data_IF_971053589749
#
_entry.id   IF_971053589749
#
_cell.length_a   1.000
_cell.length_b   1.000
_cell.length_c   1.000
_cell.angle_alpha   90.00
_cell.angle_beta   90.00
_cell.angle_gamma   90.00
#
_symmetry.space_group_name_H-M   'P 1'
#
loop_
_entity.id
_entity.type
_entity.pdbx_description
1 polymer ?
#
# COMPACT_ATOMS: atom_id res chain seq x y z
N UNK A 1 13.15 -15.74 27.76
CA UNK A 1 12.37 -14.65 27.24
C UNK A 1 13.50 -14.44 25.97
N UNK A 2 13.05 -14.69 24.83
CA UNK A 2 13.98 -14.57 23.78
C UNK A 2 14.41 -13.29 23.62
N UNK A 3 15.61 -12.80 22.69
CA UNK A 3 15.44 -11.15 22.62
C UNK A 3 14.75 -10.74 21.48
N UNK A 4 13.71 -11.33 20.75
CA UNK A 4 13.07 -11.12 19.64
C UNK A 4 11.93 -10.64 19.17
N UNK A 5 11.37 -10.35 20.67
CA UNK A 5 9.75 -9.51 20.17
C UNK A 5 10.46 -7.68 20.62
N UNK A 6 11.48 -7.53 20.99
CA UNK A 6 11.83 -6.02 20.97
C UNK A 6 12.36 -5.22 19.48
N UNK A 7 11.78 -5.65 18.58
CA UNK A 7 12.03 -5.26 16.95
C UNK A 7 11.07 -5.71 16.31
N UNK A 8 10.01 -4.90 17.00
CA UNK A 8 8.35 -4.76 16.18
C UNK A 8 8.08 -4.18 16.62
N UNK A 9 7.55 -3.44 15.16
CA UNK A 9 6.22 -1.79 15.76
C UNK A 9 4.66 -2.67 15.21
N UNK A 10 3.67 -2.07 15.63
CA UNK A 10 2.39 -1.73 14.90
C UNK A 10 1.78 -1.01 14.70
N UNK A 11 1.26 -0.92 13.11
CA UNK A 11 0.77 0.02 12.28
C UNK A 11 -0.33 0.38 12.50
N UNK A 12 -1.58 1.06 12.81
CA UNK A 12 -2.41 1.51 12.74
C UNK A 12 -2.84 2.42 11.32
N UNK A 13 -3.82 1.92 10.68
CA UNK A 13 -4.65 2.41 9.19
C UNK A 13 -5.23 3.75 10.21
N UNK A 14 -5.70 5.00 10.00
CA UNK A 14 -6.66 5.78 9.96
C UNK A 14 -7.99 5.86 9.14
N UNK A 15 -7.93 4.98 8.14
CA UNK A 15 -8.93 4.82 6.96
C UNK A 15 -9.75 3.68 7.37
N UNK A 16 -11.47 3.51 7.19
CA UNK A 16 -11.95 4.40 7.61
C UNK A 16 -12.39 4.95 8.84
N UNK A 17 -12.84 6.11 9.07
CA UNK A 17 -12.74 6.48 10.73
C UNK A 17 -13.17 4.78 12.31
N UNK A 18 -12.26 4.80 12.70
CA UNK A 18 -13.27 3.78 13.65
C UNK A 18 -12.32 2.17 13.10
N UNK A 19 -11.33 2.26 12.09
CA UNK A 19 -10.73 0.74 11.71
C UNK A 19 -9.55 0.10 12.83
N UNK A 20 -10.15 -0.82 13.52
CA UNK A 20 -9.29 -1.43 14.76
C UNK A 20 -8.23 -2.16 14.09
N UNK A 21 -7.82 -2.62 12.86
CA UNK A 21 -7.15 -3.74 12.19
C UNK A 21 -5.83 -3.35 12.31
N UNK A 22 -4.80 -3.84 12.56
CA UNK A 22 -3.35 -3.43 12.48
C UNK A 22 -2.68 -4.38 12.14
N UNK A 23 -1.91 -4.01 11.64
CA UNK A 23 -0.02 -5.00 11.29
C UNK A 23 0.67 -4.99 11.94
N UNK A 24 1.76 -5.88 12.23
CA UNK A 24 2.99 -5.88 12.80
C UNK A 24 4.06 -6.02 11.44
N UNK A 25 5.24 -5.21 11.98
CA UNK A 25 6.16 -5.25 11.20
C UNK A 25 7.25 -5.17 11.66
N UNK A 26 8.40 -5.67 11.34
CA UNK A 26 10.12 -5.70 12.24
C UNK A 26 10.29 -4.28 12.06
N UNK A 27 10.80 -3.30 12.70
CA UNK A 27 11.33 -2.06 13.01
C UNK A 27 12.45 -1.63 11.92
N UNK A 28 13.66 -2.62 11.93
CA UNK A 28 14.97 -2.47 11.21
C UNK A 28 13.87 -2.43 9.59
N UNK A 29 13.43 -3.30 8.98
CA UNK A 29 12.85 -3.45 7.80
C UNK A 29 12.33 -2.31 7.37
N UNK A 30 11.06 -1.71 8.87
CA UNK A 30 10.34 -1.07 8.00
C UNK A 30 11.44 1.09 7.97
N UNK A 31 12.05 0.56 8.97
CA UNK A 31 13.50 2.13 8.89
C UNK A 31 14.34 1.67 7.49
N UNK A 32 14.79 0.54 7.20
CA UNK A 32 15.58 0.48 6.20
C UNK A 32 14.67 0.87 4.99
N UNK A 33 13.67 0.89 4.35
CA UNK A 33 12.62 1.00 3.47
C UNK A 33 12.53 2.29 3.24
N UNK A 34 12.15 3.29 4.44
CA UNK A 34 11.52 4.17 4.27
C UNK A 34 12.27 5.59 5.66
N UNK A 35 12.36 6.12 4.96
CA UNK A 35 13.66 7.57 5.95
C UNK A 35 12.72 8.24 6.56
N UNK A 36 11.14 8.25 6.44
CA UNK A 36 10.55 9.17 7.32
C UNK A 36 9.91 8.11 8.28
N UNK A 37 9.96 6.64 8.38
CA UNK A 37 9.39 5.84 9.40
C UNK A 37 11.14 5.84 10.56
N UNK A 38 11.97 5.44 9.60
CA UNK A 38 13.29 5.63 10.33
C UNK A 38 13.25 7.08 11.30
N UNK A 39 13.30 7.92 10.90
CA UNK A 39 13.16 9.42 11.37
C UNK A 39 11.68 9.41 12.93
N UNK A 40 10.68 8.94 12.14
CA UNK A 40 10.02 8.56 13.48
C UNK A 40 10.16 8.11 14.25
N UNK A 41 11.05 6.64 14.39
CA UNK A 41 11.04 6.01 15.09
C UNK A 41 13.05 5.79 16.01
N UNK A 42 14.04 6.44 15.31
CA UNK A 42 14.91 6.87 15.35
C UNK A 42 15.44 7.96 15.61
N UNK A 43 14.75 8.64 16.15
CA UNK A 43 14.69 10.27 16.58
C UNK A 43 14.90 10.04 17.98
N UNK A 44 15.43 11.30 18.88
CA UNK A 44 15.43 11.79 20.14
C UNK A 44 14.53 12.39 20.49
N UNK A 45 13.48 12.68 19.93
CA UNK A 45 11.97 13.56 20.41
C UNK A 45 11.16 12.73 21.06
N UNK A 46 10.76 13.48 21.94
CA UNK A 46 9.44 12.90 23.11
C UNK A 46 8.67 11.86 22.49
N UNK A 47 7.83 12.12 21.69
CA UNK A 47 6.98 11.16 20.74
C UNK A 47 7.69 9.74 20.55
N UNK A 48 8.84 9.93 20.09
CA UNK A 48 9.56 8.83 19.65
C UNK A 48 10.15 7.94 21.36
N UNK A 49 10.80 8.54 22.03
CA UNK A 49 10.42 8.27 23.30
C UNK A 49 9.95 7.66 24.29
N UNK A 50 8.20 8.22 24.32
CA UNK A 50 7.32 7.85 24.53
C UNK A 50 7.07 5.95 23.92
N UNK A 51 7.37 6.01 22.68
CA UNK A 51 7.04 4.67 22.11
C UNK A 51 8.12 3.78 22.31
N UNK A 52 9.19 4.44 22.97
CA UNK A 52 10.29 3.47 23.43
C UNK A 52 9.86 3.29 24.83
N UNK A 53 9.88 4.07 25.16
CA UNK A 53 9.50 4.18 26.92
C UNK A 53 8.14 2.94 27.07
N UNK A 54 7.33 2.74 26.18
CA UNK A 54 6.41 1.53 26.26
C UNK A 54 6.61 0.59 26.23
N UNK A 55 8.14 0.55 25.45
CA UNK A 55 8.77 -0.48 25.34
C UNK A 55 9.92 -0.93 26.39
N UNK A 56 10.31 -0.06 27.65
CA UNK A 56 11.51 -0.04 28.43
C UNK A 56 10.53 -0.27 29.64
N UNK A 57 9.32 0.08 30.28
CA UNK A 57 8.60 0.19 31.62
C UNK A 57 8.96 -1.57 31.91
N UNK A 58 9.80 -1.75 32.67
CA UNK A 58 10.22 -2.57 33.75
C UNK A 58 11.49 -3.42 33.52
N UNK A 59 12.29 -2.23 34.66
CA UNK A 59 13.45 -3.16 35.47
C UNK A 59 13.20 -1.90 36.17
N UNK A 60 12.93 -2.21 37.65
CA UNK A 60 12.90 -1.82 39.27
C UNK A 60 14.23 -1.59 39.30
N UNK A 61 15.17 -0.81 39.89
CA UNK A 61 16.76 -0.77 40.24
C UNK A 61 16.64 -1.90 41.19
N UNK A 62 17.24 -2.79 41.93
CA UNK A 62 17.39 -3.87 42.71
C UNK A 62 17.83 -3.58 43.42
N UNK A 63 18.04 -2.82 44.81
CA UNK A 63 18.65 -2.70 45.98
C UNK A 63 18.57 -3.58 46.86
N UNK A 64 19.77 -4.29 47.15
CA UNK A 64 19.94 -5.65 48.05
C UNK A 64 19.93 -5.58 48.91
N UNK A 65 19.19 -6.27 49.97
CA UNK A 65 19.29 -6.75 51.78
C UNK A 65 18.28 -7.53 51.90
N UNK A 66 19.27 -9.36 52.22
CA UNK A 66 19.42 -10.49 52.13
C UNK A 66 18.19 -10.60 53.46
N UNK A 67 17.21 -11.50 53.77
CA UNK A 67 18.11 -13.04 54.62
C UNK A 67 16.66 -13.80 54.44
N UNK A 68 16.80 -15.14 54.56
CA UNK A 68 16.20 -16.52 55.04
C UNK A 68 15.08 -16.40 55.52
N UNK A 69 14.43 -17.57 54.78
CA UNK A 69 13.46 -18.40 55.51
C UNK A 69 12.40 -19.26 54.66
N UNK A 70 12.22 -20.64 54.68
CA UNK A 70 11.72 -21.38 54.00
C UNK A 70 10.79 -21.99 52.79
N UNK A 71 10.55 -23.43 52.49
CA UNK A 71 10.04 -23.52 51.83
C UNK A 71 8.57 -23.89 51.18
N UNK A 72 7.28 -23.30 50.28
CA UNK A 72 5.87 -23.72 50.53
C UNK A 72 6.07 -23.29 48.61
N UNK A 73 5.59 -24.38 48.09
CA UNK A 73 4.66 -24.60 46.84
C UNK A 73 5.07 -23.26 46.11
N UNK A 74 5.56 -22.89 44.92
CA UNK A 74 5.63 -22.32 43.95
C UNK A 74 3.90 -22.77 42.50
N UNK A 75 2.60 -22.63 42.69
CA UNK A 75 2.04 -21.67 42.41
C UNK A 75 2.17 -21.80 40.56
N UNK A 76 1.43 -21.64 40.16
CA UNK A 76 1.42 -21.37 38.26
C UNK A 76 1.85 -20.20 38.37
N UNK A 77 2.65 -20.28 37.22
CA UNK A 77 3.03 -18.54 36.58
C UNK A 77 2.08 -18.36 35.64
N UNK A 78 1.21 -17.81 36.51
CA UNK A 78 -0.11 -16.84 35.18
C UNK A 78 1.31 -16.65 34.62
N UNK A 79 1.49 -16.46 32.72
CA UNK A 79 1.82 -15.76 31.75
C UNK A 79 0.92 -14.49 32.12
N UNK A 80 1.64 -12.91 32.24
CA UNK A 80 1.03 -11.83 32.18
C UNK A 80 0.91 -11.77 30.77
N UNK A 81 -0.17 -10.73 30.53
CA UNK A 81 -0.70 -10.48 29.06
C UNK A 81 1.16 -10.20 28.79
N UNK A 82 1.09 -10.46 27.03
CA UNK A 82 2.30 -9.87 26.45
C UNK A 82 1.91 -8.30 26.26
N UNK A 83 3.53 -7.72 26.75
CA UNK A 83 3.61 -6.09 26.44
C UNK A 83 3.33 -5.69 25.25
N UNK A 84 2.14 -4.70 24.76
CA UNK A 84 1.68 -4.47 23.53
C UNK A 84 3.25 -3.70 22.62
N UNK A 85 3.50 -4.50 21.44
CA UNK A 85 4.61 -3.40 20.62
C UNK A 85 4.44 -1.86 20.90
N UNK A 86 4.94 -1.15 20.53
CA UNK A 86 4.74 0.42 20.11
C UNK A 86 3.54 0.49 18.99
N UNK A 87 2.66 1.37 18.72
CA UNK A 87 1.98 1.95 17.82
C UNK A 87 1.88 3.05 17.10
N UNK A 88 2.19 2.77 16.06
CA UNK A 88 2.34 4.07 15.11
C UNK A 88 0.54 4.02 14.68
N UNK A 89 0.42 5.19 14.32
CA UNK A 89 -0.94 5.32 13.81
C UNK A 89 -0.24 6.17 12.51
N UNK A 90 -0.85 5.25 10.80
CA UNK A 90 -0.51 5.63 9.76
C UNK A 90 -1.68 6.37 9.30
N UNK A 91 -1.49 7.56 9.09
CA UNK A 91 -2.56 8.94 8.63
C UNK A 91 -2.52 8.62 6.85
N UNK A 92 -3.95 8.78 6.83
CA UNK A 92 -4.49 8.91 5.91
C UNK A 92 -4.63 7.53 4.29
N UNK A 93 -4.20 6.80 5.16
CA UNK A 93 -4.48 5.30 4.61
C UNK A 93 -5.46 4.42 4.98
N UNK A 94 -6.15 3.29 4.03
CA UNK A 94 -6.54 2.07 4.26
C UNK A 94 -5.73 1.01 4.81
N UNK A 95 -6.74 0.29 5.26
CA UNK A 95 -5.46 -1.50 5.94
C UNK A 95 -5.15 -1.68 4.35
N UNK A 96 -6.16 -1.86 3.40
CA UNK A 96 -5.66 -2.40 2.14
C UNK A 96 -4.47 -1.82 1.34
N UNK A 97 -4.01 -0.75 1.50
CA UNK A 97 -3.29 0.44 0.81
C UNK A 97 -2.03 -0.18 2.06
N UNK A 98 -2.17 -0.24 3.95
CA UNK A 98 -1.26 -0.15 4.07
C UNK A 98 -0.52 -2.00 4.47
N UNK A 99 -1.79 -2.93 3.48
CA UNK A 99 -1.25 -3.95 3.32
C UNK A 99 -0.37 -4.08 2.05
N UNK A 100 -0.65 -3.31 1.01
CA UNK A 100 -0.37 -3.00 -0.24
C UNK A 100 1.48 -2.88 0.10
N UNK A 101 1.58 -1.66 1.03
CA UNK A 101 2.79 -1.05 1.59
C UNK A 101 3.54 -1.78 1.91
N UNK A 102 3.52 -2.59 2.66
CA UNK A 102 4.22 -3.54 3.69
C UNK A 102 4.43 -4.72 2.90
N UNK A 103 3.39 -5.05 2.17
CA UNK A 103 3.72 -6.58 1.01
C UNK A 103 5.21 -6.12 -0.18
N UNK A 104 4.86 -4.77 -0.57
CA UNK A 104 6.26 -4.05 -1.05
C UNK A 104 7.40 -4.22 -0.25
N UNK A 105 7.51 -3.84 1.15
CA UNK A 105 8.64 -3.36 1.91
C UNK A 105 8.99 -4.89 2.16
N UNK A 106 8.39 -5.94 2.64
CA UNK A 106 8.86 -7.40 2.35
C UNK A 106 9.37 -8.20 1.13
N UNK A 107 8.87 -8.18 -0.12
CA UNK A 107 9.51 -8.51 -1.08
C UNK A 107 9.95 -7.85 -1.94
N UNK A 108 9.87 -6.48 -2.03
CA UNK A 108 10.63 -5.91 -3.03
C UNK A 108 9.49 -5.64 -4.63
N UNK A 109 8.52 -6.31 -4.35
CA UNK A 109 6.81 -6.87 -5.32
C UNK A 109 6.16 -5.17 -5.07
N UNK A 110 6.52 -4.72 -6.45
CA UNK A 110 4.78 -3.90 -6.54
C UNK A 110 3.35 -4.42 -7.12
N UNK A 111 2.27 -4.78 -6.36
CA UNK A 111 1.22 -5.67 -7.02
C UNK A 111 0.13 -4.29 -6.81
N UNK A 112 -0.81 -3.77 -7.80
CA UNK A 112 -1.48 -2.85 -8.31
C UNK A 112 -2.81 -3.48 -8.51
N UNK A 113 -3.91 -2.80 -8.52
CA UNK A 113 -4.99 -3.24 -9.06
C UNK A 113 -4.97 -2.71 -10.85
N UNK A 114 -5.17 -3.85 -11.61
CA UNK A 114 -5.51 -3.83 -12.65
C UNK A 114 -7.04 -2.89 -13.26
N UNK A 115 -6.41 -1.82 -13.82
CA UNK A 115 -8.08 -1.06 -14.18
C UNK A 115 -9.07 -2.56 -15.21
N UNK A 116 -10.40 -2.16 -14.56
CA UNK A 116 -11.91 -2.96 -15.08
C UNK A 116 -11.18 -2.96 -16.99
N UNK A 117 -10.92 -3.41 -18.16
CA UNK A 117 -10.76 -3.11 -19.74
C UNK A 117 -12.80 -3.06 -19.69
N UNK A 118 -12.70 -1.97 -20.08
CA UNK A 118 -13.82 -1.65 -20.20
C UNK A 118 -14.20 -2.46 -21.78
N UNK A 119 -14.40 -3.53 -22.41
CA UNK A 119 -15.35 -3.98 -23.39
C UNK A 119 -16.46 -2.68 -24.01
N UNK A 120 -16.14 -2.04 -24.47
CA UNK A 120 -17.13 -1.62 -25.46
C UNK A 120 -18.29 -3.03 -25.71
N UNK A 121 -19.21 -3.26 -25.16
CA UNK A 121 -20.07 -4.21 -25.57
C UNK A 121 -20.81 -3.47 -26.58
N UNK A 122 -20.16 -3.59 -28.09
CA UNK A 122 -21.01 -3.57 -29.13
C UNK A 122 -22.52 -4.64 -28.77
N UNK A 123 -23.63 -3.86 -28.23
CA UNK A 123 -24.75 -4.77 -28.66
C UNK A 123 -25.15 -5.00 -29.86
N UNK A 124 -24.17 -5.39 -30.53
CA UNK A 124 -24.92 -6.51 -31.86
C UNK A 124 -25.11 -7.90 -31.39
N UNK A 125 -26.22 -8.41 -31.83
CA UNK A 125 -26.67 -9.33 -31.42
C UNK A 125 -26.05 -10.52 -31.02
N UNK A 126 -26.46 -11.55 -30.30
CA UNK A 126 -26.05 -12.43 -30.56
C UNK A 126 -25.88 -13.61 -31.43
N UNK A 127 -24.83 -13.68 -31.94
CA UNK A 127 -23.72 -15.08 -32.25
C UNK A 127 -23.26 -15.50 -31.95
N UNK A 128 -23.66 -17.05 -31.73
CA UNK A 128 -23.58 -18.39 -30.99
C UNK A 128 -21.95 -19.00 -32.49
N UNK A 129 -21.19 -18.26 -32.20
CA UNK A 129 -20.09 -19.19 -33.11
C UNK A 129 -18.98 -18.76 -33.21
N UNK A 130 -17.95 -18.16 -31.98
CA UNK A 130 -16.56 -18.06 -32.44
C UNK A 130 -15.81 -17.76 -31.27
N UNK A 131 -16.25 -19.19 -30.39
CA UNK A 131 -15.10 -19.65 -29.55
C UNK A 131 -13.47 -20.37 -30.52
N UNK A 132 -12.67 -18.89 -30.57
CA UNK A 132 -11.18 -19.13 -30.67
C UNK A 132 -11.00 -17.59 -31.44
N UNK A 133 -10.42 -16.72 -30.07
CA UNK A 133 -9.42 -16.00 -30.52
C UNK A 133 -8.60 -15.89 -28.87
N UNK A 134 -7.80 -16.63 -28.25
CA UNK A 134 -7.24 -16.42 -26.96
C UNK A 134 -6.54 -15.60 -27.46
N UNK A 135 -6.22 -14.58 -26.68
CA UNK A 135 -5.42 -13.92 -26.29
C UNK A 135 -4.32 -14.00 -25.35
N UNK A 136 -2.96 -14.64 -26.43
CA UNK A 136 -2.05 -15.02 -25.74
C UNK A 136 -0.88 -14.30 -25.21
N UNK A 137 -1.29 -12.71 -24.65
CA UNK A 137 -0.50 -12.16 -24.67
C UNK A 137 -0.66 -11.72 -23.16
N UNK A 138 -2.29 -12.07 -22.60
CA UNK A 138 -2.90 -11.85 -21.51
C UNK A 138 -1.93 -12.72 -20.11
N UNK A 139 -1.07 -11.97 -19.53
CA UNK A 139 -0.59 -12.09 -18.39
C UNK A 139 -1.66 -13.14 -17.57
N UNK A 140 -1.67 -14.34 -17.40
CA UNK A 140 -2.34 -14.87 -16.17
C UNK A 140 -2.06 -14.09 -14.72
N UNK A 141 -3.78 -13.97 -14.25
CA UNK A 141 -4.00 -13.19 -13.25
C UNK A 141 -3.66 -14.35 -11.91
N UNK A 142 -2.48 -13.89 -11.25
CA UNK A 142 -2.25 -14.60 -10.23
C UNK A 142 -2.89 -14.33 -9.10
N UNK A 143 -3.91 -13.27 -9.07
CA UNK A 143 -4.71 -13.61 -7.89
C UNK A 143 -6.28 -13.80 -7.83
N UNK A 144 -6.50 -14.01 -9.22
CA UNK A 144 -8.37 -14.25 -9.45
C UNK A 144 -8.05 -15.60 -9.23
N UNK A 145 -7.58 -16.33 -7.63
CA UNK A 145 -8.57 -17.51 -7.31
C UNK A 145 -9.76 -17.09 -6.26
N UNK A 146 -10.69 -17.93 -6.63
CA UNK A 146 -12.00 -18.41 -6.22
C UNK A 146 -12.13 -17.79 -4.57
N UNK A 147 -13.01 -17.13 -4.36
CA UNK A 147 -13.15 -16.56 -3.02
C UNK A 147 -13.63 -18.03 -1.77
N UNK A 148 -12.32 -18.28 -1.25
CA UNK A 148 -12.40 -19.20 -0.42
C UNK A 148 -13.33 -18.08 0.92
N UNK A 149 -14.27 -18.81 1.71
CA UNK A 149 -15.11 -18.62 2.72
C UNK A 149 -14.37 -18.22 3.69
N UNK A 150 -14.68 -17.28 4.61
CA UNK A 150 -14.59 -16.45 6.03
C UNK A 150 -14.18 -17.76 6.88
N UNK A 151 -13.68 -18.57 7.55
CA UNK A 151 -13.54 -19.82 8.62
C UNK A 151 -11.79 -19.32 9.45
N UNK A 152 -12.02 -19.14 10.71
CA UNK A 152 -10.88 -19.27 11.55
C UNK A 152 -9.48 -18.84 11.56
N UNK A 153 -9.26 -17.17 11.83
CA UNK A 153 -7.80 -16.87 11.68
C UNK A 153 -7.47 -16.47 13.25
N UNK A 154 -7.48 -17.93 13.73
CA UNK A 154 -6.24 -17.99 15.02
C UNK A 154 -5.17 -19.06 14.71
N UNK A 155 -3.70 -18.80 14.66
CA UNK A 155 -2.79 -19.48 14.24
C UNK A 155 -2.83 -20.54 13.12
N UNK A 156 -2.22 -19.78 12.08
CA UNK A 156 -1.81 -20.39 10.57
C UNK A 156 -0.58 -19.54 10.64
N UNK A 157 1.08 -20.30 10.86
CA UNK A 157 2.25 -19.10 10.51
C UNK A 157 2.54 -19.23 9.46
N UNK A 158 1.47 -18.62 8.51
CA UNK A 158 1.76 -18.06 7.28
C UNK A 158 1.79 -16.66 7.51
N UNK A 159 2.76 -16.20 6.53
CA UNK A 159 2.41 -14.63 6.51
C UNK A 159 1.12 -14.18 6.13
N UNK A 160 1.08 -12.71 6.78
CA UNK A 160 -0.31 -12.50 6.55
C UNK A 160 -0.63 -12.15 5.05
N UNK A 161 -0.58 -12.18 3.84
CA UNK A 161 -0.15 -11.61 2.82
C UNK A 161 -0.70 -13.46 2.27
N UNK A 162 -0.78 -14.42 2.75
CA UNK A 162 -0.96 -15.29 1.79
C UNK A 162 -2.39 -15.63 1.25
N UNK A 163 -2.70 -15.56 -0.29
CA UNK A 163 -3.68 -15.30 -0.35
C UNK A 163 -5.01 -14.25 -0.47
N UNK A 164 -4.52 -13.41 0.19
CA UNK A 164 -5.83 -12.42 0.74
C UNK A 164 -5.17 -10.73 0.14
N UNK A 165 -3.81 -10.41 -0.46
CA UNK A 165 -3.88 -9.39 -0.78
C UNK A 165 -4.77 -8.61 -1.75
N UNK A 166 -5.48 -7.45 -1.21
CA UNK A 166 -6.32 -6.79 -2.28
C UNK A 166 -5.59 -5.69 -2.21
N UNK A 167 -5.16 -5.27 -3.47
CA UNK A 167 -4.24 -5.14 -4.65
C UNK A 167 -4.90 -3.19 -4.38
N UNK A 168 -3.76 -2.32 -4.10
CA UNK A 168 -4.04 -0.86 -3.90
C UNK A 168 -4.32 -0.15 -5.26
N UNK A 169 -4.69 0.98 -6.09
CA UNK A 169 -4.49 1.49 -7.03
C UNK A 169 -3.14 2.49 -7.08
N UNK A 170 -2.74 2.09 -8.37
CA UNK A 170 -1.38 2.66 -8.38
C UNK A 170 -0.98 4.17 -8.35
N UNK A 171 -2.35 5.08 -8.33
CA UNK A 171 -2.03 6.68 -8.05
C UNK A 171 -2.06 6.31 -6.41
N UNK A 172 -2.90 5.70 -5.87
CA UNK A 172 -2.58 5.86 -4.13
C UNK A 172 -1.62 5.51 -3.75
N UNK A 173 -1.06 4.32 -4.03
CA UNK A 173 -0.02 3.75 -3.73
C UNK A 173 1.54 4.98 -3.70
N UNK A 174 1.20 6.00 -5.40
CA UNK A 174 2.37 6.37 -5.38
C UNK A 174 1.87 7.50 -4.54
N UNK A 175 1.17 8.21 -3.91
CA UNK A 175 0.82 9.34 -3.13
C UNK A 175 1.32 8.69 -1.77
N UNK A 176 1.00 7.87 -1.62
CA UNK A 176 1.63 6.90 -0.36
C UNK A 176 3.08 6.90 0.11
N UNK A 177 3.62 6.54 -1.07
CA UNK A 177 4.83 6.62 -1.07
C UNK A 177 5.41 7.41 -1.08
N UNK A 178 5.11 8.81 -1.61
CA UNK A 178 5.90 9.80 -1.60
C UNK A 178 5.65 10.90 -0.39
N UNK A 179 4.50 10.25 0.04
CA UNK A 179 4.14 10.32 2.28
C UNK A 179 5.34 9.27 2.53
N UNK A 180 5.36 8.41 2.55
CA UNK A 180 6.15 8.02 3.56
C UNK A 180 7.75 7.83 2.93
N UNK A 181 8.33 8.30 2.41
CA UNK A 181 9.50 8.13 1.24
C UNK A 181 10.09 7.17 0.78
N UNK A 182 8.99 6.46 0.08
CA UNK A 182 9.46 4.93 -0.43
C UNK A 182 10.17 5.22 -1.97
N UNK A 183 10.84 5.48 -1.96
CA UNK A 183 11.16 5.98 -3.69
C UNK A 183 11.10 5.06 -4.78
N UNK A 184 11.18 3.86 -4.39
CA UNK A 184 11.12 2.42 -5.18
C UNK A 184 9.95 1.76 -5.84
N UNK A 185 8.77 2.50 -4.79
CA UNK A 185 7.57 2.09 -4.79
C UNK A 185 6.85 3.23 -5.39
N UNK A 186 7.32 4.17 -5.44
CA UNK A 186 6.70 5.67 -5.91
C UNK A 186 7.39 5.61 -7.39
N UNK A 187 8.65 4.88 -7.56
CA UNK A 187 8.74 4.79 -9.39
C UNK A 187 8.34 3.40 -9.84
N UNK A 188 7.78 2.52 -9.59
CA UNK A 188 7.35 0.94 -9.63
C UNK A 188 5.64 1.76 -9.95
N UNK A 189 5.38 2.12 -8.73
CA UNK A 189 3.32 3.28 -9.17
C UNK A 189 3.70 3.84 -10.44
N UNK A 190 4.92 4.94 -10.58
CA UNK A 190 4.61 5.77 -11.80
C UNK A 190 5.02 4.77 -13.22
N UNK A 191 5.69 3.74 -13.05
CA UNK A 191 5.31 2.88 -14.61
C UNK A 191 4.17 2.22 -15.05
N UNK A 192 3.86 1.25 -13.40
CA UNK A 192 2.15 0.88 -13.50
C UNK A 192 1.66 1.60 -14.10
N UNK A 193 1.44 3.00 -13.78
CA UNK A 193 0.53 3.83 -14.16
C UNK A 193 1.07 4.27 -15.86
N UNK A 194 1.78 4.39 -16.38
CA UNK A 194 2.24 4.61 -17.26
C UNK A 194 2.27 3.35 -18.64
N UNK A 195 1.89 2.16 -17.92
CA UNK A 195 1.08 1.21 -18.62
C UNK A 195 0.16 0.23 -19.05
N UNK A 196 -0.43 1.17 -17.64
CA UNK A 196 -1.94 0.68 -17.71
C UNK A 196 -2.50 1.69 -18.17
N UNK A 197 -2.52 2.99 -19.02
CA UNK A 197 -3.02 4.68 -19.03
C UNK A 197 -3.27 3.78 -20.63
N UNK A 198 -4.59 4.12 -21.13
CA UNK A 198 -5.25 3.55 -22.28
C UNK A 198 -5.76 5.40 -23.01
N UNK A 199 -6.17 5.39 -24.29
CA UNK A 199 -7.29 6.00 -24.79
C UNK A 199 -8.41 6.02 -24.48
N UNK A 200 -9.07 5.07 -23.79
CA UNK A 200 -10.56 4.63 -23.49
C UNK A 200 -10.66 5.31 -22.06
N UNK A 201 -9.72 5.03 -20.97
CA UNK A 201 -9.59 5.51 -19.63
C UNK A 201 -9.52 7.02 -19.56
N UNK A 202 -8.67 7.67 -20.50
CA UNK A 202 -8.05 9.20 -20.17
C UNK A 202 -9.26 10.33 -19.75
N UNK A 203 -10.40 10.18 -20.08
CA UNK A 203 -11.26 10.86 -19.69
C UNK A 203 -11.62 11.12 -18.49
N UNK A 204 -11.89 9.74 -17.69
CA UNK A 204 -12.28 9.55 -16.82
C UNK A 204 -11.07 9.66 -16.18
N UNK A 205 -9.76 9.62 -15.93
CA UNK A 205 -8.54 9.75 -15.37
C UNK A 205 -8.19 11.26 -15.35
N UNK A 206 -8.65 12.04 -16.31
CA UNK A 206 -8.48 13.21 -16.44
C UNK A 206 -9.75 14.14 -14.89
N UNK A 207 -11.04 13.87 -15.48
CA UNK A 207 -12.32 14.16 -14.52
C UNK A 207 -11.88 13.02 -12.96
N UNK A 208 -11.42 12.27 -12.81
CA UNK A 208 -12.08 11.61 -11.65
C UNK A 208 -10.38 11.57 -10.93
N UNK A 209 -9.33 11.93 -11.16
CA UNK A 209 -7.89 11.73 -10.63
C UNK A 209 -7.35 12.59 -10.48
N UNK A 210 -7.44 13.35 -9.01
CA UNK A 210 -6.46 14.48 -8.50
C UNK A 210 -5.19 14.43 -8.75
N UNK A 211 -4.73 13.14 -8.49
CA UNK A 211 -3.17 13.29 -8.69
C UNK A 211 -2.65 13.17 -9.93
N UNK A 212 -3.33 13.41 -11.18
CA UNK A 212 -2.69 13.97 -12.29
C UNK A 212 -2.29 15.33 -11.87
N UNK A 213 -2.90 16.50 -11.58
CA UNK A 213 -2.95 17.75 -11.29
C UNK A 213 -1.92 18.11 -9.87
N UNK A 214 -1.97 17.15 -9.45
CA UNK A 214 -0.93 17.53 -7.92
C UNK A 214 0.43 16.91 -8.17
N UNK A 215 0.77 15.86 -8.89
CA UNK A 215 1.52 15.17 -8.96
C UNK A 215 2.62 15.74 -10.60
N UNK A 216 3.85 16.32 -10.47
CA UNK A 216 3.99 16.92 -11.95
C UNK A 216 5.00 15.86 -12.40
N UNK A 217 5.32 14.35 -12.00
CA UNK A 217 5.22 13.07 -12.69
C UNK A 217 4.24 12.37 -13.11
N UNK A 218 3.25 12.01 -12.64
CA UNK A 218 2.00 11.98 -12.82
C UNK A 218 1.70 12.37 -14.13
N UNK A 219 1.53 13.59 -14.22
CA UNK A 219 1.06 14.78 -15.56
C UNK A 219 2.00 14.54 -16.17
N UNK A 220 3.30 15.09 -16.40
CA UNK A 220 4.02 14.46 -17.17
C UNK A 220 4.11 12.84 -18.61
N UNK A 221 3.51 11.95 -17.46
CA UNK A 221 3.23 10.59 -18.37
C UNK A 221 1.68 10.90 -19.10
N UNK A 222 1.15 11.42 -18.36
CA UNK A 222 -0.23 11.72 -18.81
C UNK A 222 -0.16 12.64 -20.15
N UNK A 223 0.93 14.07 -20.23
CA UNK A 223 0.91 14.68 -21.48
C UNK A 223 1.96 13.74 -22.06
N UNK A 224 2.65 13.11 -22.15
CA UNK A 224 3.65 12.50 -23.16
C UNK A 224 2.72 11.25 -23.58
N UNK A 225 1.58 11.07 -23.32
CA UNK A 225 0.78 9.66 -23.82
C UNK A 225 -0.31 10.74 -24.70
N UNK A 226 -0.48 11.76 -24.38
CA UNK A 226 -1.71 12.42 -24.87
C UNK A 226 -0.80 12.64 -26.33
N UNK A 227 0.52 13.32 -26.32
CA UNK A 227 1.21 14.13 -27.57
C UNK A 227 0.91 12.93 -28.80
N UNK A 228 1.70 11.92 -28.34
CA UNK A 228 1.81 10.92 -28.91
C UNK A 228 0.72 9.92 -29.63
N UNK A 229 -0.70 9.98 -28.61
CA UNK A 229 -2.06 9.32 -29.08
C UNK A 229 -3.02 10.77 -29.42
N UNK A 230 -2.43 11.88 -29.58
CA UNK A 230 -3.62 12.87 -29.57
C UNK A 230 -4.46 12.10 -31.26
N UNK A 231 -4.39 11.90 -32.41
CA UNK A 231 -4.93 11.85 -33.42
C UNK A 231 -6.18 10.43 -32.94
N UNK A 232 -5.77 9.57 -32.14
CA UNK A 232 -6.74 8.91 -31.39
C UNK A 232 -7.58 8.74 -30.30
N UNK A 233 -7.21 9.90 -29.91
CA UNK A 233 -8.29 10.78 -28.44
C UNK A 233 -9.19 11.81 -29.49
N UNK A 234 -10.44 11.67 -29.26
CA UNK A 234 -11.75 12.49 -29.37
C UNK A 234 -11.13 13.81 -29.01
N UNK A 235 -12.24 14.34 -29.64
CA UNK A 235 -12.04 16.00 -29.42
C UNK A 235 -13.12 16.73 -28.38
N UNK A 236 -13.81 15.60 -27.30
CA UNK A 236 -14.32 15.60 -26.14
C UNK A 236 -13.02 15.33 -25.11
N UNK A 237 -11.80 15.38 -24.95
CA UNK A 237 -11.09 15.17 -24.45
C UNK A 237 -10.02 16.46 -24.24
N UNK A 238 -9.71 17.65 -25.26
CA UNK A 238 -9.25 18.01 -26.03
C UNK A 238 -9.32 19.26 -24.56
N UNK A 239 -10.21 20.34 -24.49
CA UNK A 239 -10.14 21.31 -22.90
C UNK A 239 -9.74 20.66 -21.81
N UNK A 240 -9.87 18.79 -21.56
CA UNK A 240 -9.20 18.72 -19.93
C UNK A 240 -8.19 18.48 -20.67
N UNK A 241 -7.62 18.17 -21.47
CA UNK A 241 -6.07 18.04 -22.15
C UNK A 241 -5.23 19.39 -21.82
N UNK A 242 -6.02 20.39 -22.39
CA UNK A 242 -5.42 21.83 -21.90
C UNK A 242 -5.48 22.45 -20.63
N UNK A 243 -6.73 22.41 -19.73
CA UNK A 243 -6.91 22.86 -18.70
C UNK A 243 -5.87 22.03 -17.88
N UNK A 244 -5.75 21.04 -17.76
CA UNK A 244 -5.26 19.93 -16.68
C UNK A 244 -4.00 19.69 -16.84
N UNK A 245 -3.78 19.36 -18.00
CA UNK A 245 -2.14 18.92 -19.03
C UNK A 245 -1.65 20.33 -19.37
N UNK A 246 -2.64 21.19 -19.49
CA UNK A 246 -1.24 22.58 -19.91
C UNK A 246 -0.86 21.90 -21.58
N UNK A 247 -1.51 21.25 -22.31
CA UNK A 247 -1.25 20.81 -23.47
C UNK A 247 -1.73 22.39 -24.64
N UNK A 248 -1.26 22.47 -26.08
CA UNK A 248 -1.65 23.26 -26.64
C UNK A 248 -1.98 22.37 -27.94
N UNK A 249 -3.46 21.72 -27.87
CA UNK A 249 -3.39 21.25 -28.87
C UNK A 249 -4.16 21.99 -30.47
N UNK A 250 -3.96 22.69 -30.01
CA UNK A 250 -3.77 23.45 -31.62
C UNK A 250 -2.49 23.70 -32.38
N UNK A 251 -1.25 23.92 -31.32
CA UNK A 251 0.11 23.24 -31.98
C UNK A 251 0.41 22.14 -32.15
N UNK A 252 -0.48 21.21 -31.30
CA UNK A 252 -0.25 19.67 -31.79
C UNK A 252 -0.80 19.24 -33.03
N UNK A 253 -1.47 19.81 -33.87
CA UNK A 253 -2.65 19.47 -34.72
C UNK A 253 -1.78 20.00 -36.13
N UNK A 254 -0.68 20.68 -36.27
CA UNK A 254 -0.49 21.43 -36.92
C UNK A 254 0.76 20.97 -37.67
N UNK A 255 1.26 19.98 -37.01
CA UNK A 255 2.36 18.82 -37.39
C UNK A 255 1.71 17.16 -37.69
#
# INVERSE_FOLDING_TARGET
>A
MSSADRDFVSLAPTLPAGEDRVLRVHQGILCNASSYFASLLESDFAEASDLRQESQLGDPPSSSHAQLGFPAEAILKQEGPPRPAPMVKVNDITYSQLQTLLFFIFTGEAVFQRRPYTYETSTDALDESSRASSDEFACPSYWETKVRSNSSLIESNLPWWDGHLEPASAFDMFRIADKYCIEELRSASLQHIARDISASTIKSDLEGREEIALFPEIKDVYRNFCTICLWALGSDVDKLMEEILGLDIAKLSED
#
